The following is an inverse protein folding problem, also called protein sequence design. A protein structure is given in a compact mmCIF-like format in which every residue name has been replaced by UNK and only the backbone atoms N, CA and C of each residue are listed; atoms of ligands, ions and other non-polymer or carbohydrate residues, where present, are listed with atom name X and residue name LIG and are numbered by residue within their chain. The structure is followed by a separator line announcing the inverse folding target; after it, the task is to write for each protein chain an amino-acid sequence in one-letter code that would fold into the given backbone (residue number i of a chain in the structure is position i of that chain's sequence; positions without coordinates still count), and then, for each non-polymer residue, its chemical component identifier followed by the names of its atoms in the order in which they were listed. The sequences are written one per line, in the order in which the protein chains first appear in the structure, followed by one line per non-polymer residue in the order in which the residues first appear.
data_IF_162201224365
#
_entry.id   IF_162201224365
#
_cell.length_a   1.000
_cell.length_b   1.000
_cell.length_c   1.000
_cell.angle_alpha   90.00
_cell.angle_beta   90.00
_cell.angle_gamma   90.00
#
_symmetry.space_group_name_H-M   'P 1'
#
loop_
_entity.id
_entity.type
_entity.pdbx_description
1 polymer ?
#
# COMPACT_ATOMS: atom_id res chain seq x y z
N UNK A 1 -21.61 19.22 17.66
CA UNK A 1 -20.55 19.50 17.49
C UNK A 1 -19.57 19.11 15.88
N UNK A 2 -19.23 19.79 14.90
CA UNK A 2 -18.57 18.74 14.14
C UNK A 2 -16.94 19.15 15.01
N UNK A 3 -16.24 17.92 14.29
CA UNK A 3 -14.44 17.78 14.91
C UNK A 3 -14.08 17.41 13.93
N UNK A 4 -12.84 17.40 13.25
CA UNK A 4 -11.70 17.05 12.17
C UNK A 4 -11.45 16.37 12.83
N UNK A 5 -10.66 15.31 11.67
CA UNK A 5 -10.26 14.49 11.51
C UNK A 5 -9.71 13.87 10.49
N UNK A 6 -8.91 12.78 9.83
CA UNK A 6 -8.08 11.99 8.84
C UNK A 6 -8.65 11.07 8.55
N UNK A 7 -8.57 10.19 7.64
CA UNK A 7 -8.82 9.03 6.91
C UNK A 7 -8.06 7.77 7.26
N UNK A 8 -8.20 6.75 8.25
CA UNK A 8 -7.24 6.15 8.42
C UNK A 8 -6.62 5.39 7.11
N UNK A 9 -7.05 5.01 6.58
CA UNK A 9 -6.84 4.10 5.17
C UNK A 9 -5.57 4.06 4.57
N UNK A 10 -4.91 2.84 4.29
CA UNK A 10 -3.61 2.88 3.19
C UNK A 10 -3.58 3.62 1.98
N UNK A 11 -5.45 4.58 1.37
CA UNK A 11 -5.31 5.08 0.53
C UNK A 11 -4.31 6.47 0.18
N UNK A 12 -3.55 6.53 -0.46
CA UNK A 12 -3.07 7.99 -0.86
C UNK A 12 -3.58 9.55 -0.62
N UNK A 13 -4.52 9.85 -0.53
CA UNK A 13 -5.81 10.71 -0.91
C UNK A 13 -5.77 11.17 0.86
N UNK A 14 -5.23 10.26 2.01
CA UNK A 14 -5.58 10.66 3.16
C UNK A 14 -6.89 11.72 3.59
N UNK A 15 -7.80 11.94 3.33
CA UNK A 15 -9.16 12.44 3.04
C UNK A 15 -8.86 13.12 4.68
N UNK A 16 -9.26 14.53 4.16
CA UNK A 16 -9.71 15.38 5.78
C UNK A 16 -11.07 15.26 6.17
N UNK A 17 -11.28 14.82 6.88
CA UNK A 17 -12.59 14.36 7.46
C UNK A 17 -13.33 15.68 8.51
N UNK A 18 -14.68 15.48 8.61
CA UNK A 18 -15.35 16.66 9.83
C UNK A 18 -16.50 15.09 10.21
N UNK A 19 -16.00 14.73 11.26
CA UNK A 19 -16.98 13.93 12.41
C UNK A 19 -17.85 14.67 13.28
N UNK A 20 -18.96 14.23 12.89
CA UNK A 20 -20.03 14.71 13.63
C UNK A 20 -20.46 14.04 15.47
N UNK A 21 -19.53 14.94 16.68
CA UNK A 21 -19.71 14.52 17.64
C UNK A 21 -21.21 14.82 18.44
N UNK A 22 -21.85 13.47 18.39
CA UNK A 22 -23.50 13.44 19.53
C UNK A 22 -22.50 13.54 20.91
N UNK A 23 -22.10 12.96 20.99
CA UNK A 23 -21.91 12.86 22.74
C UNK A 23 -20.33 12.48 23.20
N UNK A 24 -19.75 11.97 23.97
CA UNK A 24 -18.22 11.11 24.47
C UNK A 24 -18.40 9.83 23.66
N UNK A 25 -19.30 9.01 23.27
CA UNK A 25 -19.35 7.44 23.16
C UNK A 25 -19.82 7.60 22.02
N UNK A 26 -20.71 8.60 21.44
CA UNK A 26 -21.33 8.33 19.83
C UNK A 26 -20.97 8.98 19.14
N UNK A 27 -20.80 9.13 17.84
CA UNK A 27 -20.70 9.77 16.44
C UNK A 27 -21.72 9.30 15.78
N UNK A 28 -22.02 10.83 14.91
CA UNK A 28 -23.10 10.54 14.19
C UNK A 28 -22.49 10.60 12.55
N UNK A 29 -23.11 11.58 11.31
CA UNK A 29 -22.16 11.38 10.18
C UNK A 29 -20.86 12.01 10.07
N UNK A 30 -20.16 11.23 9.08
CA UNK A 30 -18.99 11.63 8.80
C UNK A 30 -18.81 11.71 7.33
N UNK A 31 -17.94 12.95 7.50
CA UNK A 31 -18.23 14.02 5.74
C UNK A 31 -16.79 14.60 5.56
N UNK A 32 -16.77 14.64 4.21
CA UNK A 32 -15.17 15.34 3.81
C UNK A 32 -15.12 17.11 4.65
N UNK A 33 -14.27 17.16 4.81
CA UNK A 33 -13.79 18.62 4.86
C UNK A 33 -14.06 19.17 3.64
N UNK A 34 -14.59 20.48 3.44
CA UNK A 34 -14.35 21.15 2.28
C UNK A 34 -13.73 22.25 2.43
N UNK A 35 -12.95 22.95 3.59
CA UNK A 35 -11.80 23.42 3.27
C UNK A 35 -10.82 22.67 3.02
N UNK A 36 -10.08 21.74 3.31
CA UNK A 36 -8.88 20.94 2.49
C UNK A 36 -8.84 21.17 0.89
N UNK A 37 -7.73 22.01 0.56
CA UNK A 37 -7.55 22.45 -0.97
C UNK A 37 -7.38 21.19 -1.80
N UNK A 38 -7.05 19.94 -1.12
CA UNK A 38 -6.12 18.63 -2.31
C UNK A 38 -8.74 17.91 -2.58
N UNK A 39 -8.77 17.68 -0.71
CA UNK A 39 -9.56 16.98 -0.93
C UNK A 39 -11.21 17.27 -1.25
N UNK A 40 -11.34 18.61 -0.91
CA UNK A 40 -12.16 19.46 -1.15
C UNK A 40 -13.78 18.86 -0.62
N UNK A 41 -13.73 18.43 0.80
CA UNK A 41 -15.35 17.59 1.49
C UNK A 41 -15.29 16.37 0.08
N UNK A 42 -14.11 15.87 -0.88
CA UNK A 42 -14.79 14.60 -1.26
C UNK A 42 -14.03 13.40 -0.52
N UNK A 43 -15.19 12.03 -0.46
CA UNK A 43 -14.45 11.13 0.44
C UNK A 43 -15.37 10.22 -0.23
N UNK A 44 -14.69 8.50 0.03
CA UNK A 44 -14.88 7.54 -0.64
C UNK A 44 -16.21 6.87 0.40
N UNK A 45 -17.33 6.02 -0.12
CA UNK A 45 -18.12 5.47 0.97
C UNK A 45 -17.98 4.85 1.82
N UNK A 46 -16.48 4.10 1.82
CA UNK A 46 -16.15 3.51 2.75
C UNK A 46 -15.86 3.97 4.63
N UNK A 47 -15.20 5.10 3.83
CA UNK A 47 -14.79 6.27 5.26
C UNK A 47 -16.08 6.99 5.60
N UNK A 48 -17.52 7.00 4.75
CA UNK A 48 -18.27 7.79 5.11
C UNK A 48 -18.97 6.84 5.53
N UNK A 49 -18.95 5.45 6.33
CA UNK A 49 -20.08 4.81 6.75
C UNK A 49 -19.25 4.40 8.03
N UNK A 50 -18.04 4.83 8.40
CA UNK A 50 -17.32 4.33 9.79
C UNK A 50 -18.13 4.44 10.85
N UNK A 51 -19.10 4.94 10.73
CA UNK A 51 -20.09 5.33 12.25
C UNK A 51 -20.65 3.63 12.12
N UNK A 52 -20.80 3.02 11.51
CA UNK A 52 -21.14 1.78 11.21
C UNK A 52 -20.41 0.89 12.16
N UNK A 53 -19.46 1.23 11.56
CA UNK A 53 -17.89 0.31 12.11
C UNK A 53 -17.56 0.38 13.25
N UNK A 54 -17.86 1.53 13.83
CA UNK A 54 -17.49 2.16 14.87
C UNK A 54 -18.48 1.36 16.38
N UNK A 55 -19.59 1.94 15.86
CA UNK A 55 -20.66 0.80 16.35
C UNK A 55 -21.02 -0.15 16.52
N UNK A 56 -20.78 -1.07 15.59
CA UNK A 56 -20.79 -2.42 15.34
C UNK A 56 -21.05 -3.18 17.00
N UNK A 57 -21.57 -3.97 16.87
CA UNK A 57 -21.76 -4.64 18.30
C UNK A 57 -20.81 -5.72 18.56
N UNK A 58 -20.75 -6.28 17.16
CA UNK A 58 -19.20 -7.42 17.15
C UNK A 58 -17.97 -6.88 17.54
N UNK A 59 -17.72 -6.09 17.75
CA UNK A 59 -16.56 -5.11 18.27
C UNK A 59 -16.07 -5.65 19.71
N UNK A 60 -14.62 -6.44 19.57
CA UNK A 60 -14.50 -6.80 20.76
C UNK A 60 -14.10 -5.63 21.83
N UNK A 61 -14.30 -5.39 22.40
CA UNK A 61 -14.28 -4.33 23.74
C UNK A 61 -13.74 -4.77 25.32
N UNK A 62 -13.45 -6.19 25.69
CA UNK A 62 -12.24 -6.63 26.24
C UNK A 62 -11.26 -7.89 25.86
N UNK A 63 -10.17 -7.74 26.59
CA UNK A 63 -9.31 -8.89 26.51
C UNK A 63 -9.90 -10.35 26.57
N UNK A 64 -9.71 -10.88 25.66
CA UNK A 64 -10.28 -12.38 25.64
C UNK A 64 -9.17 -13.60 25.64
N UNK A 65 -9.65 -14.57 26.42
CA UNK A 65 -8.40 -15.56 26.39
C UNK A 65 -9.33 -16.68 25.96
N UNK A 66 -8.07 -17.83 25.00
CA UNK A 66 -9.21 -19.22 24.54
C UNK A 66 -9.57 -20.06 25.51
N UNK A 67 -10.87 -20.65 25.05
CA UNK A 67 -10.91 -21.76 26.26
C UNK A 67 -11.09 -23.15 25.49
N UNK A 68 -11.00 -23.03 24.59
CA UNK A 68 -10.80 -24.11 23.66
C UNK A 68 -9.85 -24.62 22.86
N UNK A 69 -9.73 -25.76 21.93
CA UNK A 69 -9.15 -25.86 20.42
C UNK A 69 -8.90 -25.11 19.65
N UNK A 70 -7.48 -24.62 19.22
CA UNK A 70 -7.13 -23.51 18.73
C UNK A 70 -8.00 -22.92 17.36
N UNK A 71 -8.62 -22.07 17.01
CA UNK A 71 -9.51 -22.15 15.75
C UNK A 71 -11.32 -22.21 16.16
N UNK A 72 -11.39 -22.82 17.41
CA UNK A 72 -12.36 -23.23 17.53
C UNK A 72 -13.39 -21.34 17.56
N UNK A 73 -12.61 -20.73 18.34
CA UNK A 73 -13.63 -19.15 18.69
C UNK A 73 -13.85 -19.35 19.72
N UNK A 74 -13.89 -20.19 20.70
CA UNK A 74 -14.38 -20.21 22.19
C UNK A 74 -13.41 -19.17 23.16
N UNK A 75 -13.85 -18.37 23.68
CA UNK A 75 -13.29 -16.97 24.11
C UNK A 75 -13.61 -17.01 25.39
N UNK A 76 -12.85 -16.42 26.50
CA UNK A 76 -13.79 -16.08 27.90
C UNK A 76 -13.12 -14.64 27.73
N UNK A 77 -14.05 -13.43 28.45
CA UNK A 77 -13.30 -12.77 29.10
C UNK A 77 -12.73 -11.96 29.94
N UNK A 78 -11.45 -11.60 30.01
CA UNK A 78 -10.27 -11.35 31.38
C UNK A 78 -10.04 -10.33 31.42
N UNK A 79 -9.47 -9.87 32.06
CA UNK A 79 -8.90 -8.09 32.22
C UNK A 79 -7.86 -8.00 31.97
N UNK A 80 -7.18 -6.70 31.73
CA UNK A 80 -6.00 -6.29 31.15
C UNK A 80 -4.70 -7.11 31.78
N UNK A 81 -5.16 -6.96 33.19
CA UNK A 81 -3.79 -7.05 33.99
C UNK A 81 -3.99 -8.33 33.69
N UNK A 82 -4.98 -9.36 33.75
CA UNK A 82 -4.52 -11.03 33.27
C UNK A 82 -4.09 -11.39 31.93
N UNK A 83 -4.64 -10.36 31.20
CA UNK A 83 -3.73 -10.79 29.75
C UNK A 83 -2.70 -10.07 29.68
N UNK A 84 -1.99 -8.86 29.81
CA UNK A 84 -0.76 -8.90 30.24
C UNK A 84 0.12 -9.70 31.12
N UNK A 85 -0.07 -9.82 32.18
CA UNK A 85 0.66 -10.95 32.84
C UNK A 85 0.78 -12.31 32.31
N UNK A 86 -0.15 -13.18 31.36
CA UNK A 86 0.17 -13.89 30.80
C UNK A 86 1.30 -13.71 29.42
N UNK A 87 0.38 -12.89 28.97
CA UNK A 87 1.38 -12.65 27.77
C UNK A 87 3.54 -12.43 28.31
N UNK A 88 3.34 -11.71 29.52
CA UNK A 88 4.72 -11.16 29.86
C UNK A 88 5.33 -12.25 30.60
N UNK A 89 4.68 -13.39 30.86
CA UNK A 89 5.42 -14.71 31.56
C UNK A 89 5.68 -15.72 30.03
N UNK A 90 4.61 -15.42 29.19
CA UNK A 90 4.89 -16.53 27.86
C UNK A 90 5.91 -16.27 27.09
N UNK A 91 6.50 -14.97 27.21
CA UNK A 91 7.15 -14.68 26.39
C UNK A 91 8.22 -14.53 26.90
N UNK A 92 8.66 -14.27 28.22
CA UNK A 92 9.81 -14.14 28.95
C UNK A 92 10.23 -15.18 28.97
N UNK A 93 9.43 -16.77 29.12
CA UNK A 93 9.58 -18.20 29.42
C UNK A 93 10.24 -18.74 27.82
N UNK A 94 9.73 -18.03 26.44
CA UNK A 94 9.79 -18.12 25.46
C UNK A 94 11.52 -17.89 25.19
N UNK A 95 11.54 -16.65 25.29
CA UNK A 95 13.14 -15.95 25.56
C UNK A 95 14.35 -16.22 26.05
N UNK A 96 13.54 -17.22 27.27
CA UNK A 96 14.92 -17.91 27.93
C UNK A 96 14.95 -19.30 27.25
N UNK A 97 14.02 -20.06 26.77
CA UNK A 97 14.37 -21.45 26.52
C UNK A 97 14.51 -21.31 25.33
N UNK A 98 14.30 -20.28 23.93
CA UNK A 98 14.60 -21.03 23.06
C UNK A 98 15.13 -18.90 22.23
N UNK A 99 15.80 -17.82 23.36
CA UNK A 99 16.31 -16.76 22.97
C UNK A 99 15.15 -15.91 22.02
N UNK A 100 15.01 -14.18 22.33
CA UNK A 100 14.48 -13.53 21.71
C UNK A 100 14.06 -13.48 20.60
N UNK A 101 14.47 -14.02 19.35
CA UNK A 101 14.35 -14.26 17.94
C UNK A 101 13.13 -15.13 17.65
N UNK A 102 13.11 -16.13 18.89
CA UNK A 102 11.80 -17.00 18.74
C UNK A 102 10.20 -15.92 18.67
N UNK A 103 10.05 -15.16 18.89
CA UNK A 103 9.27 -13.70 19.10
C UNK A 103 9.42 -12.72 18.21
N UNK A 104 7.64 -12.96 17.10
CA UNK A 104 7.78 -12.58 16.15
C UNK A 104 6.66 -11.35 16.32
N UNK A 105 6.76 -10.12 16.22
CA UNK A 105 5.50 -9.08 16.19
C UNK A 105 5.53 -8.94 14.99
N UNK A 106 4.96 -9.14 14.17
CA UNK A 106 4.46 -9.28 12.93
C UNK A 106 2.68 -8.22 12.75
N UNK A 107 3.14 -7.28 11.80
CA UNK A 107 2.19 -6.12 11.84
C UNK A 107 2.37 -6.14 10.13
N UNK A 108 0.91 -5.38 9.74
CA UNK A 108 1.00 -4.52 8.38
C UNK A 108 0.45 -3.29 8.18
N UNK A 109 -0.03 -2.51 7.29
CA UNK A 109 -0.41 -1.46 6.97
C UNK A 109 -2.61 -1.67 7.37
N UNK A 110 -2.62 -1.73 8.29
CA UNK A 110 -3.96 -1.49 8.67
C UNK A 110 -4.75 -0.38 8.80
N UNK A 111 -4.54 0.71 9.39
CA UNK A 111 -4.77 1.39 10.02
C UNK A 111 -3.33 2.70 10.32
N UNK A 112 -3.20 3.17 9.00
CA UNK A 112 -1.84 4.60 8.58
C UNK A 112 -1.91 5.49 9.53
N UNK A 113 -2.32 5.28 11.01
CA UNK A 113 -1.52 5.98 12.15
C UNK A 113 -0.19 5.85 12.06
N UNK A 114 0.62 6.80 12.46
CA UNK A 114 2.22 6.32 12.73
C UNK A 114 2.54 5.25 13.94
N UNK A 115 1.68 6.08 14.95
CA UNK A 115 1.97 5.82 16.46
C UNK A 115 1.68 4.18 16.43
N UNK A 116 -0.09 4.35 15.85
CA UNK A 116 -0.43 2.86 16.36
C UNK A 116 0.17 1.81 15.49
N UNK A 117 0.37 2.47 14.04
CA UNK A 117 0.63 1.30 13.44
C UNK A 117 2.42 0.49 13.80
N UNK A 118 3.18 1.89 13.87
CA UNK A 118 4.12 1.27 14.01
C UNK A 118 5.18 1.58 15.53
N UNK A 119 4.37 1.91 16.10
CA UNK A 119 4.71 1.32 17.36
C UNK A 119 4.89 -0.08 18.05
N UNK A 120 4.65 -1.02 17.68
CA UNK A 120 4.64 -2.53 17.58
C UNK A 120 6.30 -2.69 17.43
N UNK A 121 7.18 -1.83 16.67
CA UNK A 121 8.42 -1.80 16.34
C UNK A 121 9.81 -1.59 17.67
N UNK A 122 8.84 -0.42 19.04
CA UNK A 122 9.94 -0.24 19.71
C UNK A 122 9.85 -1.32 20.92
N UNK A 123 9.56 -2.07 21.06
CA UNK A 123 8.86 -3.64 21.46
C UNK A 123 10.15 -4.17 21.04
N UNK A 124 9.73 -4.77 19.54
CA UNK A 124 10.75 -5.31 18.69
C UNK A 124 12.16 -4.97 18.93
N UNK A 125 12.28 -3.73 19.01
CA UNK A 125 14.04 -3.31 18.89
C UNK A 125 14.47 -3.21 20.09
N UNK A 126 13.49 -3.27 21.11
CA UNK A 126 14.47 -3.25 22.77
C UNK A 126 14.53 -4.25 23.15
N UNK A 127 13.54 -5.20 22.85
CA UNK A 127 13.60 -6.77 23.16
C UNK A 127 14.45 -7.58 22.45
N UNK A 128 14.78 -7.03 21.27
CA UNK A 128 15.55 -7.47 20.03
C UNK A 128 15.04 -9.27 19.84
N UNK A 129 12.94 -9.05 19.56
CA UNK A 129 12.90 -9.89 18.80
C UNK A 129 12.90 -9.79 16.84
N UNK A 130 12.41 -11.13 16.24
CA UNK A 130 12.76 -10.97 15.62
C UNK A 130 12.05 -9.83 14.63
N UNK A 131 12.64 -9.11 13.70
CA UNK A 131 12.29 -8.38 12.58
C UNK A 131 11.25 -8.67 11.22
N UNK A 132 11.15 -7.71 10.43
CA UNK A 132 10.30 -8.52 9.42
C UNK A 132 10.37 -7.49 8.10
N UNK A 133 10.50 -8.06 7.26
CA UNK A 133 10.71 -7.52 5.67
C UNK A 133 9.16 -7.25 4.95
N UNK A 134 8.99 -6.40 4.90
CA UNK A 134 7.41 -5.96 4.55
C UNK A 134 7.05 -6.07 2.55
N UNK A 135 7.33 -7.60 2.40
CA UNK A 135 7.07 -7.74 1.03
C UNK A 135 6.05 -8.10 0.54
N UNK A 136 4.56 -8.12 1.53
CA UNK A 136 3.85 -8.02 0.62
C UNK A 136 2.74 -7.30 -0.22
N UNK A 137 3.31 -5.98 -0.01
CA UNK A 137 2.29 -4.93 -0.62
C UNK A 137 2.93 -4.24 -2.00
N UNK A 138 3.90 -3.32 -1.21
CA UNK A 138 3.93 -2.21 -2.14
C UNK A 138 5.46 -1.98 -2.61
N UNK A 139 6.23 -2.55 -1.93
CA UNK A 139 7.51 -2.86 -2.62
C UNK A 139 8.09 -2.80 -3.84
N UNK A 140 7.61 -3.84 -4.38
CA UNK A 140 8.15 -4.14 -5.69
C UNK A 140 7.73 -2.59 -6.88
N UNK A 141 6.66 -2.02 -6.51
CA UNK A 141 6.24 -0.94 -7.45
C UNK A 141 7.43 0.25 -6.59
N UNK A 142 7.17 0.62 -5.51
CA UNK A 142 8.54 1.33 -4.84
C UNK A 142 9.83 1.52 -5.78
N UNK A 143 10.43 0.30 -5.28
CA UNK A 143 11.62 0.18 -6.12
C UNK A 143 11.45 0.59 -7.33
N UNK A 144 10.54 0.26 -7.97
CA UNK A 144 10.50 0.21 -9.65
C UNK A 144 10.71 1.94 -9.88
N UNK A 145 9.51 2.68 -9.10
CA UNK A 145 9.00 3.99 -9.33
C UNK A 145 10.70 4.63 -8.60
N UNK A 146 11.29 4.51 -7.63
CA UNK A 146 12.45 5.17 -7.65
C UNK A 146 13.35 4.70 -8.51
N UNK A 147 13.97 3.65 -8.90
CA UNK A 147 14.48 3.38 -9.78
C UNK A 147 14.10 4.06 -11.50
N UNK A 148 12.97 4.61 -11.71
CA UNK A 148 13.16 5.34 -12.79
C UNK A 148 12.41 6.84 -12.64
N UNK A 149 12.29 7.05 -11.31
CA UNK A 149 12.14 8.61 -11.08
C UNK A 149 13.35 9.49 -9.69
N UNK A 150 13.81 8.67 -9.17
CA UNK A 150 14.98 9.19 -8.61
C UNK A 150 14.76 9.20 -7.17
N UNK A 151 13.45 9.40 -6.65
CA UNK A 151 12.91 9.81 -5.75
C UNK A 151 11.53 9.34 -5.12
N UNK A 152 11.00 9.02 -4.42
CA UNK A 152 9.84 8.67 -3.37
C UNK A 152 8.78 10.01 -3.76
N UNK A 153 9.09 10.51 -4.52
CA UNK A 153 8.38 12.04 -5.01
C UNK A 153 7.76 11.92 -5.86
N UNK A 154 6.90 13.19 -6.10
CA UNK A 154 5.58 13.33 -7.25
C UNK A 154 4.90 14.59 -7.37
N UNK A 155 4.39 14.43 -8.44
CA UNK A 155 3.73 15.80 -8.69
C UNK A 155 2.75 16.11 -7.65
N UNK A 156 1.98 17.45 -7.20
CA UNK A 156 0.86 17.50 -6.40
C UNK A 156 -0.37 16.97 -6.87
N UNK A 157 -0.95 16.33 -6.67
CA UNK A 157 -2.17 15.51 -6.94
C UNK A 157 -3.16 16.75 -7.29
N UNK A 158 -3.28 17.58 -6.66
CA UNK A 158 -4.50 19.15 -7.24
C UNK A 158 -3.65 19.44 -8.53
N UNK A 159 -2.43 19.70 -8.75
CA UNK A 159 -2.32 20.01 -10.23
C UNK A 159 -2.74 19.13 -11.23
N UNK A 160 -3.75 17.56 -11.28
CA UNK A 160 -3.97 16.97 -12.52
C UNK A 160 -5.26 17.88 -12.93
N UNK A 161 -6.06 18.89 -12.42
CA UNK A 161 -6.41 19.95 -12.84
C UNK A 161 -5.95 21.16 -14.12
N UNK A 162 -5.08 20.87 -14.40
CA UNK A 162 -3.70 21.63 -15.00
C UNK A 162 -3.60 20.77 -16.44
N UNK A 163 -3.57 19.32 -16.51
CA UNK A 163 -2.83 18.61 -17.30
C UNK A 163 -3.93 18.63 -18.26
N UNK A 164 -2.94 18.32 -19.36
CA UNK A 164 -3.77 18.18 -20.82
C UNK A 164 -4.09 16.58 -21.39
N UNK A 165 -3.29 15.36 -20.50
CA UNK A 165 -3.84 13.93 -20.41
C UNK A 165 -3.41 13.65 -18.73
N UNK A 166 -4.24 12.64 -18.49
CA UNK A 166 -4.61 12.18 -17.31
C UNK A 166 -4.44 11.09 -17.25
N UNK A 167 -3.33 10.11 -17.10
CA UNK A 167 -3.05 8.62 -17.70
C UNK A 167 -3.32 8.24 -15.85
N UNK A 168 -3.90 7.19 -15.54
CA UNK A 168 -4.47 6.21 -14.35
C UNK A 168 -4.16 4.63 -14.81
N UNK A 169 -2.95 4.52 -14.09
CA UNK A 169 -2.31 3.32 -14.60
C UNK A 169 -2.07 1.90 -13.68
N UNK A 170 -2.58 0.92 -13.58
CA UNK A 170 -2.51 0.10 -12.17
C UNK A 170 -3.11 0.68 -11.12
N UNK A 171 -4.66 0.89 -11.12
CA UNK A 171 -4.94 1.50 -9.87
C UNK A 171 -7.01 1.38 -10.44
N UNK A 172 -7.56 1.13 -9.47
CA UNK A 172 -9.03 1.85 -9.77
C UNK A 172 -9.38 2.57 -8.80
N UNK A 173 -8.97 4.40 -9.53
CA UNK A 173 -8.99 4.99 -8.54
C UNK A 173 -10.90 6.04 -8.37
N UNK A 174 -11.51 5.15 -9.13
CA UNK A 174 -13.14 6.02 -8.67
C UNK A 174 -13.33 5.06 -7.43
N UNK A 175 -12.72 4.59 -7.20
CA UNK A 175 -13.08 3.38 -5.93
C UNK A 175 -12.17 3.73 -4.77
N UNK A 176 -10.78 3.60 -5.27
CA UNK A 176 -9.82 3.71 -3.89
C UNK A 176 -9.23 5.09 -3.92
N UNK A 177 -9.38 5.77 -4.68
CA UNK A 177 -9.06 7.50 -5.11
C UNK A 177 -9.97 8.41 -5.62
N UNK A 178 -10.80 8.56 -5.06
CA UNK A 178 -11.71 9.16 -5.75
C UNK A 178 -11.60 10.25 -6.17
N UNK A 179 -10.94 11.31 -5.07
CA UNK A 179 -10.35 12.66 -5.47
C UNK A 179 -8.97 13.09 -6.80
N UNK A 180 -8.70 11.94 -7.11
CA UNK A 180 -8.01 11.91 -8.28
C UNK A 180 -8.76 11.10 -9.60
N UNK A 181 -10.33 11.24 -9.10
CA UNK A 181 -11.12 11.52 -10.13
C UNK A 181 -11.86 12.36 -9.93
N UNK A 182 -11.93 12.98 -8.96
CA UNK A 182 -12.45 14.93 -9.17
C UNK A 182 -11.60 15.48 -9.80
N UNK A 183 -10.44 15.65 -9.01
CA UNK A 183 -9.31 16.51 -10.46
C UNK A 183 -9.06 16.29 -11.70
N UNK A 184 -9.41 14.67 -12.24
CA UNK A 184 -9.58 14.06 -14.15
C UNK A 184 -10.59 14.81 -14.66
N UNK A 185 -11.80 14.32 -13.57
CA UNK A 185 -12.81 15.48 -13.85
C UNK A 185 -13.05 16.77 -14.28
N UNK A 186 -12.69 17.13 -13.59
CA UNK A 186 -12.17 18.67 -13.71
C UNK A 186 -11.41 19.33 -14.63
N UNK A 187 -10.47 18.53 -14.87
CA UNK A 187 -9.16 18.90 -16.20
C UNK A 187 -9.68 18.76 -17.25
N UNK A 188 -11.03 17.13 -17.43
CA UNK A 188 -11.53 16.91 -18.52
C UNK A 188 -12.66 18.13 -18.57
N UNK A 189 -13.57 18.41 -17.97
CA UNK A 189 -14.35 19.58 -18.19
C UNK A 189 -13.99 21.31 -18.24
N UNK A 190 -13.10 21.45 -17.62
CA UNK A 190 -12.08 22.78 -18.00
C UNK A 190 -11.14 22.92 -19.24
N UNK A 191 -10.43 21.63 -18.91
CA UNK A 191 -9.31 21.52 -20.20
C UNK A 191 -9.47 20.83 -21.52
N UNK A 192 -10.61 20.39 -21.26
CA UNK A 192 -10.78 18.92 -22.46
C UNK A 192 -9.75 17.92 -22.67
N UNK A 193 -9.38 17.81 -21.49
CA UNK A 193 -8.22 16.96 -21.16
C UNK A 193 -8.51 15.39 -21.25
N UNK A 194 -8.04 14.18 -21.65
CA UNK A 194 -8.30 13.33 -21.80
C UNK A 194 -7.92 12.15 -20.64
N UNK A 195 -8.81 11.39 -19.99
CA UNK A 195 -8.39 10.20 -19.17
C UNK A 195 -8.23 9.19 -20.23
N UNK A 196 -6.79 8.61 -19.85
CA UNK A 196 -6.17 7.26 -20.00
C UNK A 196 -6.44 6.73 -18.91
N UNK A 197 -6.88 5.36 -19.29
CA UNK A 197 -6.46 3.99 -18.24
C UNK A 197 -5.92 2.98 -18.64
N UNK A 198 -4.98 2.74 -17.95
CA UNK A 198 -4.78 1.34 -18.38
C UNK A 198 -4.44 0.29 -17.13
N UNK A 199 -5.05 -0.92 -17.34
CA UNK A 199 -5.26 -1.95 -16.24
C UNK A 199 -6.02 -3.03 -16.93
N UNK A 200 -5.70 -4.41 -16.12
CA UNK A 200 -5.65 -5.53 -16.46
C UNK A 200 -7.55 -6.02 -16.94
N UNK A 201 -8.20 -4.94 -16.50
CA UNK A 201 -9.52 -5.19 -16.87
C UNK A 201 -10.41 -4.57 -16.50
N UNK A 202 -11.39 -4.08 -16.94
CA UNK A 202 -12.34 -2.81 -17.58
C UNK A 202 -13.11 -2.57 -15.90
N UNK A 203 -12.23 -1.91 -15.00
CA UNK A 203 -12.70 -1.31 -13.79
C UNK A 203 -13.41 -0.18 -13.50
N UNK A 204 -14.10 0.41 -12.52
CA UNK A 204 -15.17 1.60 -12.62
C UNK A 204 -14.63 3.00 -12.75
N UNK A 205 -13.00 2.86 -13.18
CA UNK A 205 -12.16 3.63 -13.65
C UNK A 205 -12.29 3.51 -15.28
N UNK A 206 -12.21 2.62 -15.60
CA UNK A 206 -11.82 2.58 -17.22
C UNK A 206 -13.22 2.53 -17.85
N UNK A 207 -14.12 2.74 -16.92
CA UNK A 207 -15.55 3.26 -17.70
C UNK A 207 -15.47 4.16 -17.97
N UNK A 208 -14.90 5.23 -17.24
CA UNK A 208 -14.63 6.54 -17.23
C UNK A 208 -14.11 7.22 -17.96
N UNK A 209 -13.16 6.26 -19.20
CA UNK A 209 -12.17 6.69 -20.05
C UNK A 209 -12.80 7.02 -21.06
N UNK A 210 -11.66 8.18 -21.55
CA UNK A 210 -11.59 8.36 -23.44
C UNK A 210 -11.02 7.25 -24.18
N UNK A 211 -10.05 6.86 -23.16
CA UNK A 211 -9.13 5.74 -24.56
C UNK A 211 -8.89 5.01 -23.07
N UNK A 212 -8.99 3.02 -23.13
CA UNK A 212 -8.82 1.98 -22.11
C UNK A 212 -8.36 1.17 -23.06
N UNK A 213 -6.63 0.78 -22.52
CA UNK A 213 -5.79 -0.17 -22.48
C UNK A 213 -5.70 -0.99 -21.77
N UNK A 214 -6.65 -2.59 -22.08
CA UNK A 214 -6.72 -3.92 -21.29
C UNK A 214 -5.29 -4.46 -21.52
N UNK A 215 -4.55 -4.23 -20.74
CA UNK A 215 -3.20 -4.86 -20.42
C UNK A 215 -3.11 -6.51 -20.33
N UNK A 216 -2.75 -7.49 -20.85
CA UNK A 216 -2.48 -8.43 -20.23
C UNK A 216 -1.24 -8.38 -18.67
N UNK A 217 -1.76 -9.01 -17.57
CA UNK A 217 -1.27 -8.88 -16.83
C UNK A 217 0.71 -9.49 -16.72
N UNK A 218 1.11 -8.38 -15.74
CA UNK A 218 3.00 -8.93 -16.08
C UNK A 218 3.65 -7.90 -17.24
N UNK A 219 2.53 -7.30 -18.36
CA UNK A 219 3.25 -6.71 -19.31
C UNK A 219 2.89 -5.26 -19.51
N UNK A 220 3.00 -4.60 -18.71
CA UNK A 220 2.90 -3.34 -18.66
C UNK A 220 4.20 -2.19 -19.14
N UNK A 221 5.51 -2.72 -18.71
CA UNK A 221 6.66 -2.67 -19.36
C UNK A 221 6.62 -2.81 -20.61
N UNK A 222 5.61 -4.22 -21.52
CA UNK A 222 6.36 -4.06 -22.71
C UNK A 222 5.71 -2.82 -23.81
N UNK A 223 4.31 -2.31 -22.93
CA UNK A 223 2.90 -1.50 -23.38
C UNK A 223 4.35 -0.03 -23.48
N UNK A 224 4.81 -0.18 -22.16
CA UNK A 224 5.81 1.15 -21.82
C UNK A 224 6.78 1.58 -22.65
N UNK A 225 7.89 0.40 -23.17
CA UNK A 225 8.50 0.18 -24.42
C UNK A 225 8.18 0.69 -25.50
N UNK A 226 6.96 0.26 -26.01
CA UNK A 226 6.21 -0.03 -27.34
C UNK A 226 6.06 1.57 -27.79
N UNK A 227 5.29 2.23 -26.23
CA UNK A 227 4.98 3.86 -26.53
C UNK A 227 6.33 4.72 -26.69
N UNK A 228 7.40 4.14 -25.80
CA UNK A 228 8.87 5.07 -26.05
C UNK A 228 9.12 4.65 -26.96
N UNK A 229 9.37 3.71 -27.78
CA UNK A 229 9.65 3.37 -29.34
C UNK A 229 9.21 4.45 -30.31
N UNK A 230 7.69 4.19 -30.24
CA UNK A 230 7.03 5.12 -31.07
C UNK A 230 7.23 6.65 -31.32
N UNK A 231 7.86 7.09 -29.79
CA UNK A 231 8.04 8.96 -29.55
C UNK A 231 9.07 9.09 -29.95
N UNK A 232 10.31 8.23 -29.90
CA UNK A 232 11.62 8.66 -30.33
C UNK A 232 11.81 8.22 -31.84
N UNK A 233 10.74 7.08 -32.35
CA UNK A 233 10.83 7.15 -33.82
C UNK A 233 10.05 8.36 -34.56
N UNK A 234 9.09 8.85 -34.34
CA UNK A 234 8.42 10.17 -34.85
C UNK A 234 9.13 11.97 -34.24
N UNK A 235 9.69 11.25 -33.31
CA UNK A 235 10.50 12.43 -32.95
C UNK A 235 9.28 13.37 -31.96
N UNK A 236 8.70 12.48 -31.18
CA UNK A 236 7.88 13.07 -30.16
C UNK A 236 8.08 13.19 -28.86
N UNK A 237 9.69 12.58 -28.74
CA UNK A 237 10.67 12.62 -27.43
C UNK A 237 11.01 14.24 -27.09
N UNK A 238 11.12 14.71 -25.88
CA UNK A 238 12.07 15.52 -25.12
C UNK A 238 13.72 15.26 -25.57
N UNK A 239 14.33 15.38 -26.46
CA UNK A 239 15.89 14.99 -26.05
C UNK A 239 16.49 16.08 -25.30
N UNK A 240 16.04 17.60 -25.15
CA UNK A 240 17.16 18.18 -24.01
C UNK A 240 16.71 17.66 -22.58
N UNK A 241 15.61 17.60 -22.28
CA UNK A 241 14.92 17.42 -21.28
C UNK A 241 15.90 16.21 -20.94
N UNK A 242 15.63 14.67 -21.86
CA UNK A 242 16.46 13.73 -21.27
C UNK A 242 18.24 13.84 -21.11
N UNK A 243 18.31 14.72 -22.03
CA UNK A 243 20.06 15.08 -21.88
C UNK A 243 20.50 15.69 -21.20
N UNK A 244 19.90 16.84 -20.04
CA UNK A 244 19.85 17.78 -19.29
C UNK A 244 19.53 16.93 -17.18
N UNK A 245 18.33 15.96 -17.66
CA UNK A 245 18.30 15.79 -16.46
C UNK A 245 17.34 13.90 -16.19
N UNK A 246 18.28 13.55 -16.81
CA UNK A 246 18.58 11.70 -16.77
C UNK A 246 19.60 11.38 -16.85
N UNK A 247 19.81 10.28 -16.50
CA UNK A 247 20.99 9.26 -17.07
C UNK A 247 20.97 8.37 -19.11
N UNK A 248 19.93 8.97 -19.85
CA UNK A 248 19.63 8.58 -21.07
C UNK A 248 21.12 8.37 -21.99
N UNK A 249 20.89 7.62 -22.36
CA UNK A 249 22.62 7.20 -23.20
C UNK A 249 21.67 6.29 -24.46
N UNK A 250 22.67 6.12 -25.46
CA UNK A 250 22.60 5.46 -26.62
C UNK A 250 22.16 3.55 -26.37
N UNK A 251 22.69 3.30 -25.25
CA UNK A 251 22.75 1.81 -24.63
C UNK A 251 21.03 1.63 -24.55
N UNK A 252 20.37 2.75 -23.98
CA UNK A 252 19.34 2.64 -23.94
C UNK A 252 18.29 2.89 -25.54
N UNK A 253 18.88 4.18 -26.19
CA UNK A 253 18.35 3.96 -27.16
C UNK A 253 18.36 2.63 -28.22
N UNK A 254 19.23 1.89 -28.54
CA UNK A 254 19.45 0.74 -28.97
C UNK A 254 18.59 -0.36 -28.38
N UNK A 255 18.22 -0.30 -26.91
CA UNK A 255 17.21 -1.29 -26.15
C UNK A 255 16.06 -0.86 -26.76
N UNK A 256 15.53 0.93 -27.17
CA UNK A 256 14.07 0.78 -27.24
C UNK A 256 14.09 0.44 -29.15
N UNK A 257 15.16 0.01 -29.86
CA UNK A 257 14.96 0.18 -31.16
C UNK A 257 14.05 -1.46 -31.57
N UNK A 258 14.23 -2.24 -31.11
CA UNK A 258 13.55 -3.66 -31.35
C UNK A 258 12.34 -3.58 -30.45
N UNK A 259 11.80 -2.32 -29.37
CA UNK A 259 10.69 -2.73 -29.00
C UNK A 259 9.72 -1.85 -29.44
N UNK A 260 9.32 -2.09 -30.91
CA UNK A 260 8.37 -1.74 -31.67
C UNK A 260 6.62 -1.88 -31.14
N UNK A 261 5.87 -0.67 -31.59
CA UNK A 261 4.15 -1.17 -31.30
C UNK A 261 3.73 -2.63 -31.84
N UNK A 262 4.48 -3.51 -32.47
CA UNK A 262 4.01 -4.54 -33.10
C UNK A 262 4.53 -5.60 -32.21
N UNK A 263 5.63 -5.47 -31.56
CA UNK A 263 6.02 -6.25 -30.38
C UNK A 263 5.55 -6.00 -29.43
N UNK A 264 5.35 -4.99 -28.70
CA UNK A 264 4.10 -4.91 -27.30
C UNK A 264 3.15 -5.44 -27.99
N UNK A 265 2.66 -5.51 -29.13
CA UNK A 265 1.03 -5.89 -29.33
C UNK A 265 1.01 -7.46 -28.66
N UNK A 266 2.12 -8.05 -28.94
CA UNK A 266 2.25 -9.74 -29.49
C UNK A 266 2.71 -10.16 -27.90
N UNK A 267 2.95 -9.21 -26.80
CA UNK A 267 3.08 -9.05 -25.61
C UNK A 267 1.73 -8.88 -25.16
N UNK A 268 1.55 -7.78 -25.24
CA UNK A 268 0.46 -6.91 -24.29
C UNK A 268 -1.22 -7.52 -24.66
N UNK A 269 -1.48 -7.91 -25.71
CA UNK A 269 -3.10 -8.53 -25.98
C UNK A 269 -3.35 -6.72 -26.78
N UNK A 270 -2.94 -5.76 -26.61
CA UNK A 270 -3.20 -4.45 -26.98
C UNK A 270 -3.38 -4.39 -28.40
N UNK A 271 -3.92 -3.93 -29.22
CA UNK A 271 -3.99 -3.96 -30.73
C UNK A 271 -3.22 -2.79 -31.06
N UNK A 272 -1.95 -2.82 -32.02
CA UNK A 272 -0.92 -1.98 -32.64
C UNK A 272 -1.41 -0.60 -32.56
N UNK A 273 -2.75 -0.35 -33.39
CA UNK A 273 -3.18 0.83 -33.60
C UNK A 273 -3.31 1.55 -32.22
N UNK A 274 -4.06 0.91 -31.14
CA UNK A 274 -4.19 1.22 -29.71
C UNK A 274 -3.35 2.24 -28.97
N UNK A 275 -2.08 1.01 -29.44
CA UNK A 275 -0.98 1.73 -28.08
C UNK A 275 -0.13 2.89 -29.28
N UNK A 276 -0.24 3.29 -30.82
CA UNK A 276 0.44 4.34 -31.73
C UNK A 276 -0.52 5.48 -31.20
N UNK A 277 -1.94 5.03 -31.18
CA UNK A 277 -2.94 6.45 -30.84
C UNK A 277 -2.29 6.72 -29.05
N UNK A 278 -2.00 5.79 -28.11
CA UNK A 278 -1.99 6.45 -27.19
C UNK A 278 -0.63 7.05 -27.17
N UNK A 279 0.72 6.39 -27.77
CA UNK A 279 1.66 7.41 -27.72
C UNK A 279 1.34 8.76 -28.88
N UNK A 280 0.76 8.63 -29.69
CA UNK A 280 0.54 10.17 -29.65
C UNK A 280 -0.18 10.73 -29.38
N UNK A 281 -1.44 10.75 -28.49
CA UNK A 281 -1.85 11.25 -27.54
C UNK A 281 -0.51 12.04 -25.82
N UNK A 282 0.08 11.20 -26.26
CA UNK A 282 1.62 11.87 -25.45
C UNK A 282 1.96 13.04 -25.76
N UNK A 283 2.80 11.98 -26.62
CA UNK A 283 3.99 13.01 -27.85
C UNK A 283 2.89 14.44 -28.37
N UNK A 284 1.96 14.27 -28.58
CA UNK A 284 1.32 15.62 -28.77
C UNK A 284 0.67 16.72 -28.21
N UNK A 285 1.08 16.18 -26.62
CA UNK A 285 0.36 16.84 -25.16
C UNK A 285 1.48 16.36 -24.02
N UNK A 286 2.72 16.51 -23.88
CA UNK A 286 3.31 16.06 -23.09
C UNK A 286 2.95 16.57 -21.85
N UNK A 287 2.39 18.03 -21.16
CA UNK A 287 1.55 17.90 -19.92
C UNK A 287 0.76 16.88 -19.95
N UNK A 288 1.40 15.50 -19.70
CA UNK A 288 0.97 14.37 -19.15
C UNK A 288 0.86 14.29 -17.84
N UNK A 289 -0.75 13.98 -16.67
CA UNK A 289 0.24 13.43 -15.68
C UNK A 289 -0.08 12.04 -15.25
N UNK A 290 0.73 11.31 -14.78
CA UNK A 290 0.34 9.51 -14.72
C UNK A 290 0.17 9.33 -13.43
N UNK A 291 -0.94 8.74 -12.78
CA UNK A 291 -1.16 8.59 -11.76
C UNK A 291 -1.29 7.23 -11.74
N UNK A 292 -0.01 6.55 -11.08
CA UNK A 292 0.43 5.31 -11.22
C UNK A 292 0.00 4.78 -9.77
N UNK A 293 -0.50 3.50 -9.53
CA UNK A 293 -1.29 2.87 -8.89
C UNK A 293 -0.18 1.50 -8.20
N UNK A 294 -0.94 0.78 -7.48
CA UNK A 294 -0.31 -0.33 -6.81
C UNK A 294 -0.12 -1.64 -7.40
N UNK A 295 -1.32 -1.80 -8.52
CA UNK A 295 -1.63 -3.08 -8.97
C UNK A 295 -0.06 -3.19 -9.63
N UNK A 296 0.82 -2.87 -10.10
CA UNK A 296 1.90 -3.02 -10.59
C UNK A 296 2.69 -4.36 -9.20
N UNK A 297 2.56 -4.00 -8.11
CA UNK A 297 3.12 -5.17 -7.25
C UNK A 297 2.22 -6.29 -6.97
N UNK A 298 1.42 -6.74 -8.26
CA UNK A 298 0.62 -7.68 -8.01
C UNK A 298 0.67 -8.82 -9.18
N UNK A 299 1.75 -8.83 -9.69
CA UNK A 299 3.03 -9.69 -10.32
C UNK A 299 4.50 -9.93 -10.27
N UNK A 300 5.10 -10.93 -10.74
CA UNK A 300 6.36 -11.60 -10.77
C UNK A 300 7.46 -10.32 -10.63
N UNK A 301 6.79 -9.47 -12.12
CA UNK A 301 7.89 -8.95 -12.39
C UNK A 301 7.49 -7.15 -12.79
N UNK A 302 6.83 -6.77 -11.27
CA UNK A 302 6.35 -5.43 -10.74
C UNK A 302 7.50 -4.28 -11.11
N UNK A 303 8.39 -4.61 -10.46
CA UNK A 303 9.26 -3.52 -10.27
C UNK A 303 9.94 -3.11 -11.66
N UNK A 304 10.25 -3.97 -12.64
CA UNK A 304 10.45 -3.51 -14.15
C UNK A 304 9.56 -3.18 -14.72
N UNK A 305 8.24 -3.27 -14.79
CA UNK A 305 6.97 -2.64 -15.15
C UNK A 305 7.06 -1.36 -14.53
N UNK A 306 7.09 -1.02 -13.66
CA UNK A 306 6.95 0.34 -12.79
C UNK A 306 8.40 1.36 -13.21
N UNK A 307 8.82 0.59 -13.11
CA UNK A 307 10.24 1.50 -13.97
C UNK A 307 9.94 2.09 -15.25
N UNK A 308 10.07 0.96 -16.01
CA UNK A 308 9.47 1.19 -17.65
C UNK A 308 8.58 2.53 -17.75
N UNK A 309 7.29 2.57 -16.91
CA UNK A 309 6.05 3.13 -16.84
C UNK A 309 6.49 4.51 -15.72
N UNK A 310 7.37 4.45 -14.82
CA UNK A 310 7.96 5.83 -14.53
C UNK A 310 8.60 6.81 -15.67
N UNK A 311 9.20 5.79 -16.42
CA UNK A 311 10.17 6.50 -17.71
C UNK A 311 9.48 7.83 -18.43
N UNK A 312 8.23 7.07 -18.85
CA UNK A 312 7.66 8.00 -19.98
C UNK A 312 7.89 9.25 -19.13
N UNK A 313 7.15 10.03 -18.43
CA UNK A 313 7.40 10.92 -18.01
C UNK A 313 8.66 11.91 -18.35
N UNK A 314 9.39 11.42 -17.95
CA UNK A 314 11.03 11.71 -18.43
C UNK A 314 10.71 11.85 -20.33
N UNK A 315 11.00 10.93 -21.12
CA UNK A 315 11.08 10.47 -22.64
C UNK A 315 9.61 11.40 -22.81
N UNK A 316 8.85 12.59 -22.30
CA UNK A 316 8.20 13.62 -22.76
C UNK A 316 8.80 14.84 -22.76
N UNK A 317 9.42 15.09 -21.55
CA UNK A 317 9.80 16.30 -20.64
C UNK A 317 8.55 16.70 -19.80
N UNK A 318 7.76 15.78 -19.58
CA UNK A 318 6.74 15.90 -18.59
C UNK A 318 6.80 17.02 -17.43
N UNK A 319 7.72 16.41 -16.63
CA UNK A 319 8.15 17.45 -15.15
C UNK A 319 8.27 18.73 -15.48
N UNK A 320 8.50 19.25 -16.69
CA UNK A 320 8.66 20.46 -17.04
C UNK A 320 7.51 21.07 -16.74
N UNK A 321 5.79 20.58 -16.62
CA UNK A 321 4.49 21.76 -16.62
C UNK A 321 4.40 21.19 -15.34
N UNK A 322 3.63 22.34 -14.84
CA UNK A 322 2.40 22.11 -14.28
C UNK A 322 1.48 21.37 -14.44
N UNK A 323 0.87 20.41 -14.23
CA UNK A 323 -0.05 18.99 -14.43
C UNK A 323 0.75 17.90 -14.79
N UNK A 324 2.02 18.31 -15.12
CA UNK A 324 2.51 17.03 -16.09
C UNK A 324 3.81 16.79 -15.23
N UNK A 325 4.06 15.24 -15.71
CA UNK A 325 5.09 14.35 -14.62
C UNK A 325 4.27 13.02 -13.87
N UNK A 326 4.55 12.36 -13.04
CA UNK A 326 4.11 11.47 -12.36
C UNK A 326 3.89 11.43 -10.52
N UNK A 327 2.80 10.84 -10.44
CA UNK A 327 2.86 10.59 -8.94
C UNK A 327 2.76 8.70 -8.55
N UNK A 328 3.17 8.19 -8.12
CA UNK A 328 2.99 7.20 -7.19
C UNK A 328 2.69 7.57 -5.42
N UNK A 329 3.28 7.59 -5.23
CA UNK A 329 2.92 8.37 -3.27
C UNK A 329 4.45 9.57 -3.13
N UNK A 330 3.97 10.08 -2.26
CA UNK A 330 4.48 11.03 -2.03
C UNK A 330 4.95 10.97 -0.41
N UNK A 331 4.86 10.00 0.33
CA UNK A 331 5.76 9.81 1.88
C UNK A 331 7.10 9.87 2.06
N UNK A 332 8.13 10.18 0.83
CA UNK A 332 8.80 10.97 1.49
C UNK A 332 9.04 12.41 1.52
N UNK A 333 7.67 13.23 1.19
CA UNK A 333 7.88 14.63 1.84
C UNK A 333 8.32 15.00 2.66
N UNK A 334 7.56 14.19 3.28
CA UNK A 334 8.24 14.74 5.30
C UNK A 334 9.26 13.50 5.83
N UNK A 335 10.35 14.36 6.44
CA UNK A 335 11.23 13.20 7.15
C UNK A 335 10.78 13.34 8.64
N UNK A 336 10.14 12.54 8.84
CA UNK A 336 10.03 12.11 10.33
C UNK A 336 10.92 11.17 11.61
N UNK A 337 11.30 12.08 12.50
CA UNK A 337 12.27 11.62 13.25
C UNK A 337 11.26 10.52 14.32
N UNK A 338 11.25 9.34 14.19
CA UNK A 338 10.17 8.39 14.74
C UNK A 338 11.24 7.25 15.84
N UNK A 339 12.02 8.12 16.15
CA UNK A 339 12.76 7.33 16.92
C UNK A 339 11.88 7.12 18.85
N UNK A 340 11.00 7.81 18.84
CA UNK A 340 10.27 8.32 19.98
C UNK A 340 9.12 6.93 19.69
N UNK A 341 8.60 6.62 18.67
CA UNK A 341 7.46 5.69 18.24
C UNK A 341 8.44 4.61 17.71
N UNK A 342 9.13 4.16 17.32
CA UNK A 342 9.85 3.06 16.57
C UNK A 342 10.80 2.35 17.90
N UNK A 343 11.54 3.69 18.48
CA UNK A 343 12.82 2.83 19.32
C UNK A 343 14.26 2.54 18.25
N UNK A 344 13.76 3.71 17.07
CA UNK A 344 15.20 3.40 16.57
C UNK A 344 16.85 3.47 16.94
N UNK A 345 16.72 3.61 18.35
CA UNK A 345 17.57 3.98 19.01
C UNK A 345 18.55 2.59 19.49
N UNK A 346 17.49 2.00 19.74
CA UNK A 346 17.12 0.36 20.02
C UNK A 346 17.53 -0.42 19.02
N UNK A 347 18.11 -0.99 17.68
CA UNK A 347 17.99 -1.39 16.66
C UNK A 347 19.75 -2.33 16.70
N UNK A 348 19.06 -3.50 16.76
CA UNK A 348 20.16 -4.22 16.65
C UNK A 348 20.70 -4.79 15.35
N UNK A 349 21.41 -4.44 14.21
CA UNK A 349 21.40 -5.03 12.98
C UNK A 349 21.80 -6.76 12.57
N UNK A 350 22.05 -6.96 14.03
CA UNK A 350 22.39 -8.48 13.89
C UNK A 350 20.93 -9.73 14.11
N UNK A 351 20.00 -8.95 14.72
CA UNK A 351 18.38 -9.55 14.15
C UNK A 351 17.86 -9.76 12.83
N UNK A 352 17.44 -11.02 13.14
CA UNK A 352 17.01 -11.52 11.66
C UNK A 352 15.71 -10.98 11.09
N UNK A 353 15.70 -10.60 9.76
CA UNK A 353 13.90 -9.91 9.86
C UNK A 353 13.73 -11.88 8.78
N UNK A 354 12.19 -11.70 9.01
CA UNK A 354 11.63 -12.42 8.73
C UNK A 354 10.94 -12.21 7.39
N UNK A 355 10.87 -13.03 6.26
CA UNK A 355 9.83 -12.85 5.39
C UNK A 355 8.35 -12.87 5.09
N UNK A 356 7.36 -11.67 5.83
CA UNK A 356 5.98 -11.66 5.83
C UNK A 356 5.34 -12.69 4.39
N UNK A 357 5.76 -12.70 3.46
CA UNK A 357 5.45 -13.52 2.48
C UNK A 357 5.47 -15.11 2.68
N UNK A 358 6.23 -15.79 3.84
CA UNK A 358 6.87 -17.04 3.75
C UNK A 358 6.19 -17.24 5.13
N UNK A 359 5.57 -16.10 6.06
CA UNK A 359 4.67 -16.79 7.20
C UNK A 359 4.48 -17.93 7.44
N UNK A 360 3.76 -18.87 6.04
CA UNK A 360 3.37 -20.35 6.20
C UNK A 360 4.84 -21.19 6.72
N UNK A 361 5.53 -21.31 6.13
CA UNK A 361 7.11 -21.83 5.86
C UNK A 361 7.71 -21.68 7.19
N UNK A 362 7.32 -19.84 7.78
CA UNK A 362 8.31 -19.81 8.87
C UNK A 362 7.64 -20.63 10.07
N UNK A 363 5.88 -20.49 10.13
CA UNK A 363 5.63 -21.14 11.18
C UNK A 363 5.75 -22.63 11.33
N UNK A 364 5.85 -22.91 10.16
CA UNK A 364 6.34 -24.94 9.85
C UNK A 364 7.66 -25.06 10.18
N UNK A 365 8.87 -24.28 10.72
CA UNK A 365 10.14 -24.42 10.52
C UNK A 365 10.93 -24.67 9.70
N UNK A 366 10.65 -23.97 8.48
CA UNK A 366 11.41 -24.57 7.50
C UNK A 366 12.81 -23.20 7.85
N UNK A 367 13.75 -24.12 7.50
CA UNK A 367 15.11 -23.39 8.02
C UNK A 367 15.71 -22.16 7.13
N UNK A 368 15.18 -22.34 5.61
CA UNK A 368 15.75 -21.30 5.42
C UNK A 368 14.98 -19.93 5.54
N UNK A 369 13.94 -20.14 5.58
CA UNK A 369 12.94 -19.56 5.57
C UNK A 369 12.97 -18.71 7.42
N UNK A 370 13.37 -19.26 8.29
CA UNK A 370 14.17 -19.02 9.90
C UNK A 370 15.62 -18.21 9.61
N UNK A 371 15.73 -18.40 8.29
CA UNK A 371 17.57 -17.86 8.02
C UNK A 371 18.46 -18.35 9.18
N UNK A 372 18.32 -19.91 9.31
CA UNK A 372 18.88 -20.54 10.35
C UNK A 372 18.75 -20.21 11.82
N UNK A 373 17.67 -19.43 12.44
CA UNK A 373 17.64 -18.92 13.33
C UNK A 373 16.74 -20.10 14.22
N UNK A 374 16.17 -19.55 15.66
CA UNK A 374 15.16 -20.38 16.39
C UNK A 374 14.24 -20.35 15.82
N UNK A 375 13.06 -21.70 16.34
CA UNK A 375 11.56 -21.73 15.39
C UNK A 375 11.08 -20.22 16.13
N UNK A 376 9.96 -19.99 15.07
CA UNK A 376 9.15 -18.94 16.07
C UNK A 376 7.99 -19.70 17.19
N UNK A 377 7.76 -19.16 18.25
CA UNK A 377 7.21 -20.06 19.21
C UNK A 377 6.19 -18.32 19.88
N UNK A 378 6.64 -17.69 19.37
CA UNK A 378 5.73 -16.35 19.81
C UNK A 378 4.75 -15.45 18.78
N UNK A 379 4.08 -15.01 18.43
CA UNK A 379 3.70 -13.82 17.82
C UNK A 379 2.57 -12.85 18.51
N UNK A 380 2.83 -11.82 18.35
CA UNK A 380 1.98 -10.86 18.98
C UNK A 380 1.64 -9.89 17.38
N UNK A 381 0.16 -9.73 16.89
CA UNK A 381 -0.53 -9.99 15.40
C UNK A 381 -1.01 -8.75 15.71
N UNK A 382 -0.92 -7.81 14.76
CA UNK A 382 -1.57 -6.15 15.02
C UNK A 382 -1.81 -5.64 13.25
N UNK A 383 -2.98 -4.85 13.29
CA UNK A 383 -3.67 -4.47 11.74
C UNK A 383 -2.84 -5.22 10.86
N UNK A 384 -3.11 -6.48 10.81
CA UNK A 384 -3.39 -7.56 9.77
C UNK A 384 -3.95 -8.79 10.12
N UNK A 385 -4.56 -9.60 8.86
CA UNK A 385 -5.36 -10.61 9.05
C UNK A 385 -4.65 -11.69 8.08
N UNK A 386 -3.16 -12.42 8.37
CA UNK A 386 -2.57 -13.26 7.96
C UNK A 386 -3.44 -14.45 7.34
N UNK A 387 -4.32 -15.11 8.09
CA UNK A 387 -5.54 -16.53 7.82
C UNK A 387 -6.00 -16.00 6.80
N UNK A 388 -6.26 -14.81 6.22
CA UNK A 388 -7.04 -14.71 5.40
C UNK A 388 -6.15 -14.02 3.77
N UNK A 389 -5.45 -12.74 4.41
CA UNK A 389 -4.44 -12.28 3.05
C UNK A 389 -3.34 -12.79 2.85
N UNK A 390 -2.34 -13.87 4.09
CA UNK A 390 -0.77 -14.21 3.40
C UNK A 390 -1.12 -15.35 2.68
N UNK A 391 0.28 -15.38 1.42
CA UNK A 391 0.45 -16.45 0.76
C UNK A 391 0.32 -17.77 1.03
N UNK A 392 -0.11 -18.68 0.20
CA UNK A 392 -0.29 -20.46 0.74
C UNK A 392 -0.88 -20.11 2.23
N UNK A 393 -1.86 -19.71 2.35
CA UNK A 393 -3.29 -20.47 3.26
C UNK A 393 -3.00 -21.87 4.24
N UNK A 394 -2.80 -22.43 3.30
CA UNK A 394 -2.40 -23.59 3.92
C UNK A 394 -1.60 -24.35 4.45
N UNK A 395 -0.32 -23.46 4.31
CA UNK A 395 0.90 -23.75 4.91
C UNK A 395 0.54 -22.32 6.49
N UNK A 396 -0.10 -21.19 6.01
CA UNK A 396 -0.46 -20.70 7.07
C UNK A 396 -1.56 -21.33 8.20
N UNK A 397 -2.41 -21.72 7.81
CA UNK A 397 -3.51 -22.75 8.63
C UNK A 397 -2.64 -24.18 9.41
N UNK A 398 -1.70 -24.46 8.83
CA UNK A 398 -1.12 -25.17 10.12
C UNK A 398 -0.49 -24.75 10.78
N UNK A 399 0.80 -23.77 10.34
CA UNK A 399 1.46 -22.82 11.03
C UNK A 399 0.73 -22.38 12.46
N UNK A 400 -0.52 -21.64 12.41
CA UNK A 400 -1.31 -21.13 13.33
C UNK A 400 -2.38 -22.13 13.97
N UNK A 401 -2.14 -23.39 13.61
CA UNK A 401 -2.84 -24.70 14.50
C UNK A 401 -1.93 -25.52 15.55
N UNK A 402 -0.48 -24.49 15.52
CA UNK A 402 0.39 -25.36 16.38
C UNK A 402 0.23 -25.15 17.65
N UNK A 403 -0.09 -26.22 18.65
CA UNK A 403 -0.37 -26.03 20.30
C UNK A 403 0.70 -25.09 21.00
N UNK A 404 1.86 -25.45 20.61
CA UNK A 404 3.36 -24.47 21.19
C UNK A 404 3.32 -23.34 20.60
N UNK A 405 2.56 -23.02 19.68
CA UNK A 405 2.93 -21.26 19.02
C UNK A 405 1.71 -20.73 19.97
N UNK A 406 2.59 -19.45 20.98
CA UNK A 406 1.38 -18.55 21.56
C UNK A 406 1.21 -17.52 20.33
N UNK A 407 0.14 -16.96 20.77
CA UNK A 407 -0.39 -16.48 19.44
C UNK A 407 -1.31 -15.14 20.26
N UNK A 408 -1.10 -14.11 20.21
CA UNK A 408 -1.65 -12.65 20.60
C UNK A 408 -1.82 -11.59 19.60
N UNK A 409 -3.02 -11.55 19.48
CA UNK A 409 -3.87 -10.37 18.32
C UNK A 409 -4.53 -9.42 18.94
N UNK A 410 -4.01 -8.21 18.63
CA UNK A 410 -4.56 -7.01 18.92
C UNK A 410 -5.53 -6.48 17.80
N UNK A 411 -7.14 -6.64 18.07
CA UNK A 411 -7.77 -6.77 16.99
C UNK A 411 -9.49 -6.01 17.30
N UNK A 412 -9.91 -5.55 16.07
CA UNK A 412 -11.11 -4.80 16.30
C UNK A 412 -12.38 -5.76 16.74
N UNK A 413 -12.51 -6.86 15.57
CA UNK A 413 -13.21 -7.69 15.30
C UNK A 413 -12.84 -9.49 15.60
N UNK A 414 -13.52 -10.29 15.43
CA UNK A 414 -13.23 -11.71 15.78
C UNK A 414 -13.07 -12.22 14.23
N UNK A 415 -11.55 -12.06 13.95
CA UNK A 415 -11.23 -12.41 12.63
C UNK A 415 -10.65 -13.90 12.71
N UNK A 416 -10.24 -14.33 11.24
CA UNK A 416 -9.54 -15.55 11.31
C UNK A 416 -8.36 -15.65 12.11
N UNK A 417 -7.91 -14.59 11.84
CA UNK A 417 -6.69 -15.15 12.56
C UNK A 417 -7.06 -14.77 14.50
N UNK A 418 -7.77 -14.02 14.80
CA UNK A 418 -7.91 -13.77 15.93
C UNK A 418 -9.04 -15.23 16.62
N UNK A 419 -9.70 -15.91 15.63
CA UNK A 419 -10.18 -16.97 16.22
C UNK A 419 -8.41 -18.04 17.07
N UNK A 420 -8.06 -18.08 15.81
CA UNK A 420 -6.50 -18.74 16.08
C UNK A 420 -6.15 -18.60 17.34
N UNK A 421 -6.05 -17.52 18.29
CA UNK A 421 -5.55 -17.01 19.15
C UNK A 421 -5.43 -17.47 20.17
N UNK A 422 -4.43 -17.50 20.76
CA UNK A 422 -4.55 -17.48 22.70
C UNK A 422 -5.09 -16.34 23.54
N UNK A 423 -4.49 -15.26 23.02
CA UNK A 423 -4.77 -14.06 23.35
C UNK A 423 -5.37 -13.16 22.66
N UNK A 424 -6.78 -12.47 22.35
CA UNK A 424 -6.96 -11.18 21.92
C UNK A 424 -7.34 -9.97 22.49
N UNK A 425 -6.59 -9.23 22.02
CA UNK A 425 -6.38 -7.71 23.08
C UNK A 425 -7.13 -6.73 22.18
N UNK A 426 -7.95 -6.08 22.43
CA UNK A 426 -8.97 -5.21 22.06
C UNK A 426 -8.45 -3.57 21.62
N UNK A 427 -9.15 -3.71 20.15
CA UNK A 427 -7.92 -2.34 19.32
C UNK A 427 -9.09 -1.42 19.06
N UNK A 428 -8.67 -0.11 19.53
CA UNK A 428 -9.45 1.03 19.74
C UNK A 428 -9.46 1.27 17.86
N UNK A 429 -10.20 1.60 17.61
CA UNK A 429 -10.60 2.40 16.03
C UNK A 429 -10.08 4.06 16.13
N UNK A 430 -9.58 4.63 14.43
CA UNK A 430 -9.18 5.94 14.55
C UNK A 430 -9.66 7.03 15.39
N UNK A 431 -10.79 7.00 15.48
CA UNK A 431 -11.57 8.02 15.99
C UNK A 431 -11.72 7.94 17.70
N UNK A 432 -10.56 6.99 18.03
CA UNK A 432 -10.91 6.71 20.04
C UNK A 432 -9.47 6.64 20.26
N UNK A 433 -8.39 7.22 19.57
CA UNK A 433 -7.21 7.72 19.86
C UNK A 433 -6.41 9.22 19.10
N UNK A 434 -5.77 9.55 19.21
CA UNK A 434 -4.78 10.30 18.26
C UNK A 434 -3.75 9.95 18.13
N UNK A 435 -3.26 10.39 16.37
CA UNK A 435 -2.40 9.68 15.90
C UNK A 435 -2.12 10.71 15.17
N UNK A 436 -0.75 10.27 14.17
CA UNK A 436 -0.25 11.46 12.67
C UNK A 436 -0.48 10.41 11.31
N UNK A 437 -1.21 11.14 10.63
CA UNK A 437 -1.20 10.28 9.41
C UNK A 437 -0.06 11.64 8.17
N UNK A 438 0.15 10.95 7.35
CA UNK A 438 1.12 11.24 5.92
C UNK A 438 1.01 10.93 4.77
#
# INVERSE_FOLDING_TARGET
MLVNSTCPHDCPSTCALQVEKLSNTKIGKVRGAPENTYTAGVICSKVARYKERIHDPNRILKPMKRVGAKGSGRMMTITWEEALEEICDKFTKIEREYGSEAIWPYYYAGTMGLVMRDGINRLRHEKKYSGEHQTICTNQAFNGYMVGAGKMLGVDPTEIKESDNVVIWGTNAAITQVNVMSHANEARRTKKAKIIVVDSYRNATAKQADLFLCVNPGTDGALACGVMHYLVKNNLHDIEYLKTFTDFNSEFMAHLEKKTPDWASSITGIKKTDIEQFAKLLGNNPRSYFRLGYGFTRQKNGASNMHAVASLPAILGSWKYKGGGALMNNGSIYHWDKTLIEGLDCIDPKIRLLDQSRIGEILLGNKEALHAGPPVMAMLIQNTNPMSVAPDLNKVNKGFSRNDLFTVVHEQFMTDTAKMADIVLPATMFLEHDDVYQ
#
